data_IF_753061747977
#
_entry.id   IF_753061747977
#
_cell.length_a   1.000
_cell.length_b   1.000
_cell.length_c   1.000
_cell.angle_alpha   90.00
_cell.angle_beta   90.00
_cell.angle_gamma   90.00
#
_symmetry.space_group_name_H-M   'P 1'
#
loop_
_entity.id
_entity.type
_entity.pdbx_description
1 polymer ?
#
# COMPACT_ATOMS: atom_id res chain seq x y z
N UNK A 1 17.79 -3.69 9.90
CA UNK A 1 16.04 -3.35 9.85
C UNK A 1 15.93 -3.66 9.09
N UNK A 2 14.50 -4.42 8.78
CA UNK A 2 13.29 -4.41 7.58
C UNK A 2 12.03 -4.18 7.75
N UNK A 3 11.95 -3.06 6.69
CA UNK A 3 10.60 -2.93 6.91
C UNK A 3 9.93 -3.47 5.42
N UNK A 4 8.66 -4.56 5.28
CA UNK A 4 7.88 -5.07 4.51
C UNK A 4 7.01 -4.40 4.36
N UNK A 5 6.27 -3.45 3.21
CA UNK A 5 5.25 -2.93 2.39
C UNK A 5 5.14 -3.46 1.29
N UNK A 6 4.35 -4.92 1.40
CA UNK A 6 3.66 -5.24 0.28
C UNK A 6 1.85 -5.87 0.61
N UNK A 7 1.44 -5.87 -0.67
CA UNK A 7 0.11 -6.73 -0.62
C UNK A 7 -0.97 -5.64 -1.29
N UNK A 8 -0.49 -4.60 -1.55
CA UNK A 8 -1.67 -3.29 -2.68
C UNK A 8 -2.23 -4.02 -3.81
N UNK A 9 -0.96 -4.83 -4.18
CA UNK A 9 -1.42 -5.50 -5.65
C UNK A 9 -2.38 -6.91 -5.30
N UNK A 10 -2.60 -7.54 -4.27
CA UNK A 10 -3.64 -8.60 -3.63
C UNK A 10 -5.02 -7.99 -3.05
N UNK A 11 -4.50 -6.80 -2.64
CA UNK A 11 -5.60 -5.87 -2.23
C UNK A 11 -6.46 -5.46 -3.69
N UNK A 12 -5.62 -4.76 -4.44
CA UNK A 12 -6.42 -4.70 -5.55
C UNK A 12 -7.10 -5.87 -6.64
N UNK A 13 -6.52 -6.89 -6.23
CA UNK A 13 -6.97 -7.99 -6.89
C UNK A 13 -7.70 -8.65 -6.52
N UNK A 14 -8.30 -8.35 -5.47
CA UNK A 14 -9.89 -8.68 -4.75
C UNK A 14 -11.30 -7.97 -5.11
N UNK A 15 -10.38 -6.60 -5.51
CA UNK A 15 -12.00 -6.29 -6.09
C UNK A 15 -12.60 -6.76 -7.53
N UNK A 16 -14.04 -6.31 -7.09
CA UNK A 16 -14.99 -6.67 -8.54
C UNK A 16 -14.28 -5.83 -9.66
N UNK A 17 -13.85 -6.43 -10.58
CA UNK A 17 -13.84 -6.23 -11.79
C UNK A 17 -12.30 -5.86 -11.86
N UNK A 18 -11.05 -6.10 -11.15
CA UNK A 18 -10.28 -6.25 -11.40
C UNK A 18 -9.66 -7.72 -12.11
N UNK A 19 -8.87 -7.09 -13.00
CA UNK A 19 -8.67 -8.05 -14.60
C UNK A 19 -7.18 -9.16 -13.85
N UNK A 20 -7.70 -10.27 -13.01
CA UNK A 20 -6.94 -11.47 -12.23
C UNK A 20 -6.31 -11.95 -13.50
N UNK A 21 -6.66 -12.04 -14.85
CA UNK A 21 -6.46 -13.27 -15.87
C UNK A 21 -5.35 -12.71 -16.03
N UNK A 22 -5.28 -11.19 -16.25
CA UNK A 22 -4.32 -10.31 -16.86
C UNK A 22 -3.36 -10.09 -16.14
N UNK A 23 -3.09 -10.17 -15.00
CA UNK A 23 -2.10 -9.89 -13.82
C UNK A 23 -1.79 -11.23 -14.17
N UNK A 24 -2.25 -12.62 -13.62
CA UNK A 24 -1.61 -13.84 -13.68
C UNK A 24 -0.68 -14.00 -14.98
N UNK A 25 -1.22 -13.76 -16.46
CA UNK A 25 -0.50 -14.13 -17.15
C UNK A 25 0.96 -12.79 -17.54
N UNK A 26 0.96 -12.05 -16.74
CA UNK A 26 2.04 -11.16 -16.87
C UNK A 26 2.55 -11.10 -15.77
N UNK A 27 2.19 -11.41 -14.73
CA UNK A 27 3.31 -11.59 -13.51
C UNK A 27 3.44 -13.22 -13.33
N UNK A 28 2.87 -13.85 -14.19
CA UNK A 28 3.71 -15.00 -14.41
C UNK A 28 3.31 -16.03 -12.77
N UNK A 29 2.01 -15.74 -12.22
CA UNK A 29 2.00 -16.29 -10.88
C UNK A 29 1.55 -17.74 -11.29
N UNK A 30 1.88 -18.24 -10.42
CA UNK A 30 1.89 -19.85 -9.98
C UNK A 30 0.00 -20.35 -9.88
N UNK A 31 -0.33 -19.33 -8.83
CA UNK A 31 -1.96 -19.57 -8.41
C UNK A 31 -2.83 -18.54 -8.82
N UNK A 32 -3.95 -18.58 -8.59
CA UNK A 32 -4.92 -17.29 -8.19
C UNK A 32 -4.53 -16.36 -7.05
N UNK A 33 -5.10 -15.07 -7.13
CA UNK A 33 -4.22 -14.44 -5.85
C UNK A 33 -5.57 -14.58 -4.75
N UNK A 34 -5.25 -15.13 -3.68
CA UNK A 34 -6.61 -15.35 -2.49
C UNK A 34 -5.92 -14.22 -1.40
N UNK A 35 -6.45 -14.05 -0.24
CA UNK A 35 -6.87 -13.85 1.18
C UNK A 35 -5.15 -15.01 1.53
N UNK A 36 -5.92 -16.10 1.70
CA UNK A 36 -5.21 -17.20 1.80
C UNK A 36 -3.63 -17.29 2.11
N UNK A 37 -3.67 -17.49 0.24
CA UNK A 37 -2.08 -17.47 -0.45
C UNK A 37 -1.18 -16.19 0.04
N UNK A 38 -2.16 -14.50 0.03
CA UNK A 38 -1.52 -13.40 0.48
C UNK A 38 -0.87 -13.58 1.94
N UNK A 39 -1.34 -14.48 3.06
CA UNK A 39 -1.02 -14.53 4.61
C UNK A 39 0.02 -15.83 4.06
N UNK A 40 0.13 -16.68 3.35
CA UNK A 40 1.11 -17.94 3.61
C UNK A 40 2.30 -17.31 2.84
N UNK A 41 2.23 -16.46 1.86
CA UNK A 41 3.41 -15.53 0.92
C UNK A 41 4.00 -14.80 1.90
N UNK A 42 3.10 -13.69 2.99
CA UNK A 42 3.86 -13.03 3.58
C UNK A 42 4.05 -13.70 4.91
N UNK A 43 3.97 -14.52 5.48
CA UNK A 43 4.77 -15.56 5.96
C UNK A 43 6.18 -16.14 5.78
N UNK A 44 6.15 -16.93 4.74
CA UNK A 44 7.56 -17.57 4.01
C UNK A 44 8.19 -16.14 3.82
N UNK A 45 7.78 -15.05 3.92
CA UNK A 45 9.04 -13.79 3.39
C UNK A 45 9.50 -13.63 5.03
N UNK A 46 8.22 -13.53 6.32
CA UNK A 46 9.22 -13.33 7.18
C UNK A 46 9.90 -14.31 7.76
N UNK A 47 10.02 -15.80 7.52
CA UNK A 47 10.81 -16.84 7.83
C UNK A 47 11.99 -16.94 7.34
N UNK A 48 12.03 -16.68 5.50
CA UNK A 48 12.64 -16.38 4.78
C UNK A 48 14.07 -15.04 5.37
N UNK A 49 13.57 -14.07 5.21
CA UNK A 49 14.40 -13.10 6.12
C UNK A 49 15.09 -13.62 7.38
N UNK A 50 14.03 -14.16 8.46
CA UNK A 50 14.77 -13.94 9.44
C UNK A 50 15.53 -15.03 9.79
N UNK A 51 15.62 -16.07 8.57
CA UNK A 51 16.91 -17.06 8.69
C UNK A 51 17.75 -16.54 8.08
N UNK A 52 17.90 -15.48 7.36
CA UNK A 52 19.34 -15.20 6.53
C UNK A 52 19.46 -13.63 6.95
N UNK A 53 19.10 -12.88 8.28
CA UNK A 53 19.53 -12.19 9.04
C UNK A 53 19.33 -11.81 10.26
N UNK A 54 20.06 -11.32 10.98
CA UNK A 54 19.30 -10.66 12.61
C UNK A 54 18.99 -9.56 12.67
N UNK A 55 18.35 -9.16 11.62
CA UNK A 55 17.62 -7.77 11.68
C UNK A 55 16.25 -8.10 12.16
N UNK A 56 15.49 -6.71 12.98
CA UNK A 56 14.10 -6.94 13.11
C UNK A 56 13.61 -6.63 11.95
N UNK A 57 12.20 -7.41 11.91
CA UNK A 57 11.51 -7.13 10.86
C UNK A 57 9.96 -6.16 11.23
N UNK A 58 9.87 -5.31 10.39
CA UNK A 58 8.47 -4.35 10.59
C UNK A 58 7.34 -5.12 9.34
N UNK A 59 6.19 -5.44 9.39
CA UNK A 59 5.17 -5.25 8.44
C UNK A 59 4.31 -4.42 8.61
N UNK A 60 4.43 -3.35 7.61
CA UNK A 60 3.70 -2.17 7.52
C UNK A 60 2.29 -2.35 7.31
N UNK A 61 1.34 -1.98 7.84
CA UNK A 61 -0.50 -2.05 7.03
C UNK A 61 0.06 -1.48 5.92
N UNK A 62 -1.18 -1.72 4.49
CA UNK A 62 -1.01 -0.96 3.41
C UNK A 62 -1.47 0.09 3.48
N UNK A 63 -0.96 1.07 2.26
CA UNK A 63 -1.32 2.51 2.23
C UNK A 63 -2.90 2.44 2.11
N UNK A 64 -3.93 3.20 2.30
CA UNK A 64 -4.92 3.58 2.15
C UNK A 64 -5.25 3.45 0.23
N UNK A 65 -5.81 2.51 -0.26
CA UNK A 65 -6.20 2.87 -2.04
C UNK A 65 -7.67 3.20 -2.34
N UNK A 66 -7.41 4.41 -2.72
CA UNK A 66 -8.07 5.58 -2.95
C UNK A 66 -7.95 6.70 -2.23
N UNK A 67 -9.19 7.44 -1.96
CA UNK A 67 -9.31 8.31 -0.86
C UNK A 67 -10.47 8.10 0.00
N UNK A 68 -12.09 7.58 -0.94
CA UNK A 68 -12.67 7.42 -0.63
C UNK A 68 -12.88 5.99 0.88
N UNK A 69 -13.05 6.88 1.93
CA UNK A 69 -12.79 5.72 3.43
C UNK A 69 -13.54 4.19 3.31
N UNK A 70 -15.23 5.07 2.95
CA UNK A 70 -16.28 3.83 2.91
C UNK A 70 -16.01 3.23 1.21
N UNK A 71 -15.35 3.53 0.27
CA UNK A 71 -14.97 2.35 -0.59
C UNK A 71 -14.72 1.83 -0.69
N UNK A 72 -14.93 0.50 -1.77
CA UNK A 72 -14.59 -0.71 -2.16
C UNK A 72 -12.84 -0.95 -1.87
N UNK A 73 -11.90 0.14 -2.45
CA UNK A 73 -10.85 -0.09 -2.54
C UNK A 73 -10.55 0.23 -1.14
N UNK A 74 -10.72 1.26 0.05
CA UNK A 74 -10.38 1.38 1.09
C UNK A 74 -10.50 -0.08 1.98
N UNK A 75 -11.83 -0.07 2.30
CA UNK A 75 -12.03 -1.80 2.74
C UNK A 75 -11.07 -2.63 2.07
N UNK A 76 -10.77 -3.01 1.13
CA UNK A 76 -10.26 -4.23 1.09
C UNK A 76 -8.51 -3.67 1.29
N UNK A 77 -7.95 -2.50 1.28
CA UNK A 77 -6.56 -2.39 1.91
C UNK A 77 -6.36 -2.28 3.38
N UNK A 78 -8.00 -1.89 4.09
CA UNK A 78 -8.40 -2.07 5.85
C UNK A 78 -8.38 -3.63 5.80
N UNK A 79 -9.09 -4.48 4.93
CA UNK A 79 -8.86 -6.08 5.39
C UNK A 79 -7.26 -6.93 4.83
N UNK A 80 -6.67 -6.21 4.00
CA UNK A 80 -5.51 -7.20 3.74
C UNK A 80 -4.68 -6.48 5.02
N UNK A 81 -4.72 -4.93 5.44
CA UNK A 81 -3.51 -4.19 6.70
C UNK A 81 -4.29 -5.52 8.19
N UNK A 82 -5.54 -5.66 7.92
CA UNK A 82 -5.69 -6.65 9.58
C UNK A 82 -5.17 -8.03 9.00
N UNK A 83 -5.21 -8.76 7.87
CA UNK A 83 -4.42 -9.98 7.92
C UNK A 83 -2.66 -9.83 7.58
N UNK A 84 -2.03 -8.79 7.06
CA UNK A 84 -0.68 -8.16 7.81
C UNK A 84 -0.82 -8.29 9.17
N UNK A 85 -1.27 -7.44 10.21
CA UNK A 85 -1.03 -7.12 11.77
C UNK A 85 -1.74 -8.87 11.88
N UNK A 86 -2.43 -9.84 11.60
CA UNK A 86 -2.10 -11.06 12.27
C UNK A 86 -0.97 -11.78 11.90
N UNK A 87 -0.70 -11.76 10.76
CA UNK A 87 0.59 -12.23 10.01
C UNK A 87 1.94 -12.19 11.17
N UNK A 88 2.16 -10.37 11.62
CA UNK A 88 2.89 -9.91 12.61
C UNK A 88 2.89 -10.39 14.01
N UNK A 89 1.82 -10.73 14.64
CA UNK A 89 1.28 -11.09 15.75
C UNK A 89 1.96 -12.67 15.50
N UNK A 90 1.76 -13.46 14.51
CA UNK A 90 2.13 -14.93 14.30
C UNK A 90 3.26 -14.80 14.52
N UNK A 91 4.07 -14.33 13.63
CA UNK A 91 4.96 -14.26 13.33
C UNK A 91 6.37 -13.67 14.20
N UNK A 92 5.48 -12.76 14.84
CA UNK A 92 6.46 -12.07 16.16
C UNK A 92 7.12 -10.78 15.76
N UNK A 93 6.74 -10.26 14.85
CA UNK A 93 7.29 -9.03 13.71
C UNK A 93 6.56 -7.77 14.17
N UNK A 94 6.93 -6.66 14.02
CA UNK A 94 6.00 -5.56 14.52
C UNK A 94 5.35 -4.83 13.30
N UNK A 95 4.61 -4.32 14.03
CA UNK A 95 3.23 -3.90 13.00
C UNK A 95 3.41 -2.46 13.31
N UNK A 96 4.03 -1.51 12.22
CA UNK A 96 3.94 -0.11 11.76
C UNK A 96 2.53 0.05 11.22
N UNK A 97 2.04 0.94 12.05
CA UNK A 97 -0.03 1.17 11.14
C UNK A 97 0.06 2.40 10.14
N UNK A 98 0.00 1.80 9.24
CA UNK A 98 0.01 2.97 8.01
C UNK A 98 -0.67 3.89 7.35
N UNK A 99 -1.77 2.08 7.32
CA UNK A 99 -3.27 2.55 6.95
C UNK A 99 -3.73 3.19 7.80
N UNK A 100 -4.01 3.10 8.92
CA UNK A 100 -4.68 3.75 10.44
C UNK A 100 -3.75 5.64 9.97
N UNK A 101 -2.60 5.61 10.08
CA UNK A 101 -2.26 6.74 9.73
C UNK A 101 -2.90 7.84 8.70
N UNK A 102 -2.80 7.20 7.78
CA UNK A 102 -3.22 7.47 6.28
C UNK A 102 -5.13 8.01 6.43
N UNK A 103 -5.29 6.90 6.97
CA UNK A 103 -6.61 7.05 7.11
C UNK A 103 -7.40 8.51 7.52
N UNK A 104 -6.60 8.61 9.30
CA UNK A 104 -6.79 9.68 9.66
C UNK A 104 -6.51 10.90 8.85
N UNK A 105 -5.07 10.99 8.25
CA UNK A 105 -4.96 12.07 7.39
C UNK A 105 -6.10 12.58 6.66
N UNK A 106 -6.90 11.66 5.99
CA UNK A 106 -8.01 11.19 5.25
C UNK A 106 -9.17 12.03 5.57
N UNK A 107 -9.74 11.38 6.83
CA UNK A 107 -10.46 12.36 7.50
C UNK A 107 -10.64 13.57 7.76
N UNK A 108 -9.81 13.99 8.57
CA UNK A 108 -8.87 14.93 8.94
C UNK A 108 -8.82 16.32 7.62
N UNK A 109 -8.67 15.77 6.10
CA UNK A 109 -8.89 16.41 5.29
C UNK A 109 -10.04 16.37 4.98
N UNK A 110 -11.21 15.99 4.99
CA UNK A 110 -12.30 15.59 4.28
C UNK A 110 -12.58 16.17 3.05
N UNK A 111 -11.55 15.30 2.02
CA UNK A 111 -11.58 15.54 0.84
C UNK A 111 -13.10 15.13 -0.12
N UNK A 112 -13.32 15.76 -0.98
CA UNK A 112 -14.15 15.22 -2.07
C UNK A 112 -14.26 13.56 -2.21
N UNK A 113 -14.85 13.10 -2.25
CA UNK A 113 -15.41 12.03 -2.76
C UNK A 113 -15.11 11.57 -4.21
N UNK A 114 -13.94 11.46 -4.60
CA UNK A 114 -13.59 10.26 -5.61
C UNK A 114 -13.73 8.79 -5.77
N UNK A 115 -14.43 8.36 -6.74
CA UNK A 115 -14.41 6.75 -6.55
C UNK A 115 -13.51 6.39 -7.40
N UNK A 116 -12.80 5.45 -6.75
CA UNK A 116 -11.72 4.19 -7.34
C UNK A 116 -11.49 4.35 -8.48
N UNK A 117 -10.54 4.96 -8.55
CA UNK A 117 -10.12 3.94 -10.19
C UNK A 117 -8.78 3.19 -10.14
N UNK A 118 -8.81 2.18 -11.24
CA UNK A 118 -7.57 1.21 -11.10
C UNK A 118 -6.73 1.95 -12.45
N UNK A 119 -5.19 2.05 -12.06
CA UNK A 119 -4.32 2.56 -12.75
C UNK A 119 -4.30 2.30 -13.88
N UNK A 120 -4.49 2.59 -15.07
CA UNK A 120 -3.67 1.86 -16.32
C UNK A 120 -2.67 1.90 -16.61
N UNK A 121 -1.87 0.67 -17.35
CA UNK A 121 -0.34 1.26 -17.85
C UNK A 121 -0.39 2.24 -18.26
N UNK A 122 -0.88 2.69 -19.30
CA UNK A 122 -1.13 4.12 -20.00
C UNK A 122 -0.90 5.10 -19.10
N UNK A 123 -1.70 5.59 -18.12
CA UNK A 123 -2.17 6.13 -17.31
C UNK A 123 -0.75 6.46 -16.28
N UNK A 124 -0.21 5.33 -15.54
CA UNK A 124 1.40 5.03 -14.48
C UNK A 124 2.21 5.42 -15.89
N UNK A 125 2.46 5.31 -17.17
CA UNK A 125 3.45 5.74 -17.50
C UNK A 125 3.18 7.27 -18.19
N UNK A 126 1.89 7.60 -17.96
CA UNK A 126 1.89 9.20 -18.46
C UNK A 126 2.35 10.15 -17.22
N UNK A 127 2.50 9.26 -16.23
CA UNK A 127 2.85 10.49 -15.13
C UNK A 127 4.34 10.21 -14.97
N UNK A 128 5.18 9.07 -15.24
CA UNK A 128 6.66 9.19 -15.08
C UNK A 128 6.77 9.76 -16.43
N UNK A 129 6.25 9.89 -17.23
CA UNK A 129 7.24 10.62 -18.66
C UNK A 129 6.97 12.35 -17.94
N UNK A 130 5.64 12.38 -17.08
CA UNK A 130 5.31 14.14 -17.15
C UNK A 130 6.28 14.37 -15.88
N UNK A 131 6.54 13.43 -15.36
CA UNK A 131 7.89 14.12 -13.93
C UNK A 131 8.99 13.88 -14.71
N UNK A 132 10.03 13.16 -15.73
CA UNK A 132 10.51 13.10 -16.69
C UNK A 132 10.69 14.26 -17.33
N UNK A 133 10.11 14.80 -18.24
CA UNK A 133 10.39 16.09 -19.33
C UNK A 133 9.32 17.20 -18.80
N UNK A 134 8.75 17.37 -17.73
CA UNK A 134 7.88 18.15 -17.60
C UNK A 134 8.41 18.96 -16.44
N UNK A 135 9.09 17.88 -15.35
CA UNK A 135 9.70 18.07 -13.66
C UNK A 135 8.30 18.41 -12.77
N UNK A 136 7.10 18.18 -13.36
CA UNK A 136 6.16 18.31 -12.43
C UNK A 136 6.24 17.58 -11.39
N UNK A 137 6.08 18.05 -10.25
CA UNK A 137 5.95 17.01 -9.13
C UNK A 137 4.57 16.62 -8.90
N UNK A 138 4.70 15.31 -8.56
CA UNK A 138 3.48 14.23 -7.97
C UNK A 138 2.44 14.83 -7.31
N UNK A 139 2.51 15.81 -6.79
CA UNK A 139 1.64 16.69 -6.18
C UNK A 139 0.72 17.91 -7.15
N UNK A 140 1.54 18.20 -8.04
CA UNK A 140 0.70 19.11 -8.82
C UNK A 140 -0.21 17.94 -9.73
N UNK A 141 -0.18 16.97 -10.33
CA UNK A 141 -0.86 15.75 -10.63
C UNK A 141 -1.79 15.16 -9.44
N UNK A 142 -1.45 15.49 -8.50
CA UNK A 142 -2.64 15.08 -7.32
C UNK A 142 -3.71 15.74 -7.30
N UNK A 143 -3.23 17.48 -7.17
CA UNK A 143 -4.22 18.28 -7.05
C UNK A 143 -4.82 18.55 -7.88
N UNK A 144 -4.29 18.35 -9.26
CA UNK A 144 -5.42 18.54 -10.61
C UNK A 144 -6.40 17.52 -10.56
N UNK A 145 -6.31 16.17 -9.98
CA UNK A 145 -7.08 14.90 -9.89
C UNK A 145 -7.91 14.81 -8.40
N UNK A 146 -7.74 16.41 -7.95
CA UNK A 146 -8.38 16.23 -6.02
C UNK A 146 -7.85 14.97 -5.44
N UNK A 147 -7.01 14.65 -5.37
CA UNK A 147 -6.68 13.66 -4.85
C UNK A 147 -4.96 13.97 -3.71
N UNK A 148 -5.57 13.57 -2.37
CA UNK A 148 -4.63 14.11 -1.29
C UNK A 148 -3.56 13.15 -1.07
N UNK A 149 -3.49 12.22 -0.89
CA UNK A 149 -2.57 11.05 -0.88
C UNK A 149 -1.93 10.74 -2.03
N UNK A 150 -2.49 10.27 -3.32
CA UNK A 150 -1.89 9.89 -4.45
C UNK A 150 -2.20 10.35 -5.26
N UNK A 151 -1.39 9.85 -6.54
CA UNK A 151 -1.75 10.82 -7.64
C UNK A 151 -2.33 9.53 -8.94
N UNK A 152 -3.16 8.64 -8.57
CA UNK A 152 -3.61 8.16 -9.01
C UNK A 152 -4.59 6.57 -8.41
N UNK A 153 -4.63 6.88 -7.32
CA UNK A 153 -5.60 6.31 -6.39
C UNK A 153 -4.50 5.23 -5.64
N UNK A 154 -3.22 4.58 -5.85
CA UNK A 154 -2.41 3.73 -5.47
C UNK A 154 -0.98 4.35 -5.11
N UNK A 155 -0.45 5.36 -6.54
CA UNK A 155 0.67 5.51 -5.96
C UNK A 155 0.45 6.96 -5.28
N UNK A 156 1.87 7.00 -4.04
CA UNK A 156 1.53 8.00 -3.24
C UNK A 156 2.19 9.39 -4.21
N UNK A 157 1.72 10.57 -3.31
CA UNK A 157 2.36 11.90 -3.63
C UNK A 157 3.51 12.18 -2.69
N UNK A 158 4.03 13.20 -2.20
CA UNK A 158 4.80 13.75 -1.18
C UNK A 158 4.30 13.82 0.24
N UNK A 159 3.19 13.97 0.28
CA UNK A 159 2.05 14.11 1.43
C UNK A 159 2.07 11.94 1.93
N UNK A 160 1.15 11.82 0.78
CA UNK A 160 1.25 10.27 1.28
C UNK A 160 2.90 9.15 1.76
N UNK A 161 3.95 10.16 0.75
CA UNK A 161 5.25 9.29 1.17
C UNK A 161 5.64 10.11 2.61
N UNK A 162 5.26 11.12 2.70
CA UNK A 162 5.91 11.62 4.20
C UNK A 162 5.10 10.71 5.49
N UNK A 163 3.96 10.36 5.44
CA UNK A 163 3.57 9.36 6.20
C UNK A 163 3.80 7.81 6.28
N UNK A 164 5.10 7.82 5.23
CA UNK A 164 5.20 6.60 5.45
C UNK A 164 6.76 6.83 6.24
N UNK A 165 7.08 7.69 5.65
CA UNK A 165 8.12 8.12 6.67
C UNK A 165 8.15 8.15 8.10
N UNK A 166 7.27 8.84 8.45
CA UNK A 166 6.54 9.12 9.57
C UNK A 166 6.43 7.77 10.76
N UNK A 167 5.72 7.42 9.77
CA UNK A 167 5.33 5.49 10.23
C UNK A 167 6.68 5.20 10.78
N UNK A 168 7.28 4.69 9.62
CA UNK A 168 8.98 4.33 9.95
C UNK A 168 9.25 5.03 10.92
N UNK A 169 9.65 6.11 11.06
CA UNK A 169 10.64 6.71 12.27
C UNK A 169 9.93 6.57 13.71
N UNK A 170 8.98 6.87 13.58
CA UNK A 170 7.98 6.52 14.97
C UNK A 170 8.37 5.21 15.74
N UNK A 171 8.28 4.32 14.65
CA UNK A 171 8.55 2.50 14.57
C UNK A 171 10.17 2.89 15.21
N UNK A 172 10.78 3.17 14.44
CA UNK A 172 12.48 3.40 15.06
C UNK A 172 12.60 3.90 16.66
N UNK A 173 12.13 5.25 16.71
CA UNK A 173 12.13 5.80 17.72
C UNK A 173 11.82 4.84 18.94
N UNK A 174 10.54 3.70 18.80
CA UNK A 174 9.77 3.19 20.09
C UNK A 174 10.62 2.14 20.55
N UNK A 175 11.57 2.03 19.51
CA UNK A 175 12.93 0.99 19.91
C UNK A 175 13.84 1.24 20.64
N UNK A 176 14.57 2.39 20.85
CA UNK A 176 15.35 3.00 21.32
C UNK A 176 15.09 3.10 22.54
N UNK A 177 14.41 2.26 23.27
CA UNK A 177 13.74 2.35 25.21
C UNK A 177 14.16 0.81 25.20
#
# INVERSE_FOLDING_TARGET
MITVLIGSNDARASLAGYPVERAMKRKQLPERPSADWFQQCLGNVVERLRTRTDATIALLSLPVLGQQLDGAAARASQAYSRMIAEVASVKEASYPPLHERQTEELRQADPTPIPYRDPTPAASASVLVRRALLRRSLDTVSRRRGLVLTTDHVHQNSRGAALVAEVIDTWLRTRSV
#
